data_IF_629222992415
#
_entry.id   IF_629222992415
#
_cell.length_a   1.000
_cell.length_b   1.000
_cell.length_c   1.000
_cell.angle_alpha   90.00
_cell.angle_beta   90.00
_cell.angle_gamma   90.00
#
_symmetry.space_group_name_H-M   'P 1'
#
loop_
_entity.id
_entity.type
_entity.pdbx_description
1 polymer ?
#
# COMPACT_ATOMS: atom_id res chain seq x y z
N UNK A 1 -8.06 27.82 10.18
CA UNK A 1 -7.21 26.79 9.18
C UNK A 1 -6.49 27.99 9.05
N UNK A 2 -5.57 28.89 10.31
CA UNK A 2 -4.70 29.68 9.84
C UNK A 2 -3.10 29.12 9.66
N UNK A 3 -2.78 28.07 10.83
CA UNK A 3 -1.79 27.09 10.57
C UNK A 3 -1.19 27.02 9.79
N UNK A 4 -1.97 26.79 8.27
CA UNK A 4 -1.34 26.51 6.97
C UNK A 4 -0.49 27.41 6.34
N UNK A 5 -1.11 28.48 6.17
CA UNK A 5 -0.49 29.79 5.70
C UNK A 5 0.41 30.83 6.26
N UNK A 6 0.74 30.67 7.50
CA UNK A 6 1.80 31.17 8.66
C UNK A 6 2.63 30.32 9.19
N UNK A 7 3.88 30.39 8.51
CA UNK A 7 4.54 28.89 9.25
C UNK A 7 5.05 30.06 10.14
N UNK A 8 5.46 29.06 11.70
CA UNK A 8 5.69 30.16 12.57
C UNK A 8 6.88 30.46 12.60
N UNK A 9 6.92 32.10 12.85
CA UNK A 9 8.36 32.60 12.84
C UNK A 9 9.34 32.08 13.81
N UNK A 10 10.73 32.00 12.83
CA UNK A 10 11.63 30.74 13.51
C UNK A 10 12.87 31.97 14.33
N UNK A 11 12.86 31.65 15.31
CA UNK A 11 13.98 32.63 16.11
C UNK A 11 15.28 33.17 15.62
N UNK A 12 15.54 34.11 15.35
CA UNK A 12 16.81 34.92 14.45
C UNK A 12 18.13 33.97 15.15
N UNK A 13 18.60 32.99 14.31
CA UNK A 13 19.85 32.27 14.36
C UNK A 13 19.88 30.86 14.59
N UNK A 14 18.60 30.07 14.69
CA UNK A 14 18.12 29.02 14.79
C UNK A 14 17.71 28.18 13.17
N UNK A 15 17.87 29.27 12.51
CA UNK A 15 17.45 28.57 11.10
C UNK A 15 18.40 27.60 10.51
N UNK A 16 19.83 27.37 10.37
CA UNK A 16 20.44 26.59 10.14
C UNK A 16 19.96 25.18 10.78
N UNK A 17 20.29 25.50 12.12
CA UNK A 17 19.76 24.02 12.57
C UNK A 17 18.34 23.28 12.52
N UNK A 18 17.07 24.09 11.97
CA UNK A 18 16.34 23.97 11.73
C UNK A 18 16.10 23.23 10.01
N UNK A 19 17.08 24.09 9.01
CA UNK A 19 17.65 23.22 8.15
C UNK A 19 18.17 22.43 7.78
N UNK A 20 18.98 21.95 8.78
CA UNK A 20 20.25 20.72 8.94
C UNK A 20 18.82 19.20 9.40
N UNK A 21 18.14 19.74 10.27
CA UNK A 21 16.76 18.86 10.65
C UNK A 21 16.28 18.49 9.88
N UNK A 22 15.61 19.45 9.05
CA UNK A 22 14.48 19.21 8.02
C UNK A 22 15.17 18.63 6.87
N UNK A 23 16.44 18.68 6.52
CA UNK A 23 17.41 18.05 5.44
C UNK A 23 17.47 16.29 5.84
N UNK A 24 17.81 16.39 7.34
CA UNK A 24 18.21 14.55 7.65
C UNK A 24 16.42 14.17 7.71
N UNK A 25 15.41 14.69 8.13
CA UNK A 25 13.82 14.56 8.60
C UNK A 25 13.81 14.07 6.46
N UNK A 26 13.81 14.54 5.59
CA UNK A 26 13.28 14.47 4.55
C UNK A 26 14.34 13.63 4.03
N UNK A 27 15.89 13.22 3.76
CA UNK A 27 16.04 11.98 3.13
C UNK A 27 16.03 10.98 4.12
N UNK A 28 15.75 11.15 5.71
CA UNK A 28 14.92 9.55 6.17
C UNK A 28 13.46 9.16 5.66
N UNK A 29 12.80 10.31 5.07
CA UNK A 29 11.47 10.11 4.69
C UNK A 29 12.36 9.51 2.93
N UNK A 30 12.96 10.37 2.27
CA UNK A 30 13.21 9.31 0.92
C UNK A 30 13.73 8.00 0.72
N UNK A 31 14.60 7.84 2.00
CA UNK A 31 15.18 6.52 2.54
C UNK A 31 14.14 5.66 2.76
N UNK A 32 13.51 5.56 3.26
CA UNK A 32 11.84 5.43 3.66
C UNK A 32 11.06 5.29 2.36
N UNK A 33 11.15 5.85 1.61
CA UNK A 33 10.36 5.73 0.60
C UNK A 33 10.57 5.20 -0.67
N UNK A 34 12.26 4.90 -0.70
CA UNK A 34 13.00 3.83 -1.71
C UNK A 34 12.73 2.73 -1.19
N UNK A 35 13.19 2.52 0.44
CA UNK A 35 13.17 1.12 0.48
C UNK A 35 11.53 0.59 0.59
N UNK A 36 10.55 0.93 1.00
CA UNK A 36 8.85 1.05 0.72
C UNK A 36 8.67 1.23 -0.89
N UNK A 37 9.26 1.85 -1.40
CA UNK A 37 9.10 1.68 -3.20
C UNK A 37 7.33 2.70 -3.11
N UNK A 38 7.20 3.94 -2.60
CA UNK A 38 5.75 4.36 -2.36
C UNK A 38 5.30 4.97 -3.33
N UNK A 39 6.18 4.91 -3.84
CA UNK A 39 5.01 5.84 -5.20
C UNK A 39 4.18 5.47 -5.83
N UNK A 40 3.12 6.14 -5.92
CA UNK A 40 1.26 5.63 -6.32
C UNK A 40 1.89 4.74 -7.55
N UNK A 41 2.45 4.97 -8.67
CA UNK A 41 2.75 4.54 -10.20
C UNK A 41 3.30 2.91 -9.75
N UNK A 42 4.26 2.94 -8.80
CA UNK A 42 5.12 1.69 -8.36
C UNK A 42 4.38 0.35 -7.56
N UNK A 43 3.80 0.98 -6.87
CA UNK A 43 2.47 0.67 -5.72
C UNK A 43 1.62 -0.04 -6.65
N UNK A 44 0.75 0.65 -7.83
CA UNK A 44 0.20 -0.20 -8.46
C UNK A 44 0.36 -0.75 -9.60
N UNK A 45 1.91 -0.58 -9.92
CA UNK A 45 2.21 -2.31 -10.71
C UNK A 45 2.40 -3.03 -10.00
N UNK A 46 2.96 -2.98 -8.85
CA UNK A 46 3.05 -4.07 -8.46
C UNK A 46 1.95 -4.77 -7.43
N UNK A 47 0.78 -4.05 -6.94
CA UNK A 47 -0.33 -4.52 -6.90
C UNK A 47 -1.03 -5.03 -7.88
N UNK A 48 -0.80 -4.73 -9.33
CA UNK A 48 -1.03 -5.40 -10.02
C UNK A 48 -0.50 -6.40 -10.83
N UNK A 49 0.23 -6.32 -10.45
CA UNK A 49 1.25 -7.70 -10.88
C UNK A 49 0.82 -8.92 -9.37
N UNK A 50 0.93 -8.62 -8.44
CA UNK A 50 0.28 -9.85 -7.21
C UNK A 50 -1.06 -9.80 -7.54
N UNK A 51 -1.63 -9.15 -7.79
CA UNK A 51 -3.48 -9.93 -7.93
C UNK A 51 -3.22 -10.71 -9.24
N UNK A 52 -2.68 -10.64 -10.52
CA UNK A 52 -2.16 -11.18 -11.87
C UNK A 52 -2.18 -12.96 -11.20
N UNK A 53 -0.94 -12.72 -10.47
CA UNK A 53 -0.49 -13.91 -9.99
C UNK A 53 -1.32 -14.74 -9.21
N UNK A 54 -2.04 -14.22 -8.37
CA UNK A 54 -3.49 -14.63 -7.24
C UNK A 54 -4.42 -15.09 -8.60
N UNK A 55 -4.06 -14.19 -8.67
CA UNK A 55 -5.61 -14.75 -10.23
C UNK A 55 -5.63 -16.09 -11.06
N UNK A 56 -3.96 -16.31 -11.36
CA UNK A 56 -3.79 -17.15 -12.00
C UNK A 56 -3.69 -18.15 -11.70
N UNK A 57 -2.99 -18.04 -10.59
CA UNK A 57 -2.72 -19.62 -9.28
C UNK A 57 -4.07 -19.68 -8.90
N UNK A 58 -4.93 -19.23 -8.53
CA UNK A 58 -6.61 -19.53 -8.59
C UNK A 58 -7.21 -20.05 -9.47
N UNK A 59 -6.77 -19.56 -10.97
CA UNK A 59 -7.28 -20.08 -11.66
C UNK A 59 -6.58 -21.94 -12.43
N UNK A 60 -5.45 -21.95 -11.86
CA UNK A 60 -4.86 -23.00 -11.89
C UNK A 60 -5.23 -24.28 -10.84
N UNK A 61 -5.39 -23.82 -9.52
CA UNK A 61 -5.27 -24.54 -8.93
C UNK A 61 -6.62 -24.77 -7.65
N UNK A 62 -7.78 -24.06 -8.36
CA UNK A 62 -8.96 -23.36 -7.54
C UNK A 62 -9.19 -23.18 -6.33
N UNK A 63 -7.45 -22.83 -5.45
CA UNK A 63 -7.54 -22.92 -4.19
C UNK A 63 -6.92 -21.13 -3.82
N UNK A 64 -6.98 -20.89 -2.84
CA UNK A 64 -6.74 -19.56 -2.27
C UNK A 64 -5.06 -19.75 -2.09
N UNK A 65 -4.38 -18.39 -3.01
CA UNK A 65 -3.10 -18.04 -3.32
C UNK A 65 -2.58 -17.97 -1.65
N UNK A 66 -1.55 -18.68 -1.70
CA UNK A 66 -1.02 -18.62 0.35
C UNK A 66 -0.44 -16.94 0.14
N UNK A 67 -0.19 -16.32 -1.76
CA UNK A 67 -0.02 -14.86 -1.52
C UNK A 67 -1.17 -13.99 -0.90
N UNK A 68 -2.38 -14.51 -1.51
CA UNK A 68 -3.51 -13.56 -0.88
C UNK A 68 -3.40 -14.11 0.66
N UNK A 69 -3.30 -14.84 1.31
CA UNK A 69 -3.69 -15.16 2.82
C UNK A 69 -2.09 -14.67 3.50
N UNK A 70 -1.37 -14.64 3.28
CA UNK A 70 -0.05 -13.70 3.71
C UNK A 70 -0.17 -12.51 3.29
N UNK A 71 -0.83 -11.92 2.76
CA UNK A 71 -0.77 -10.22 2.63
C UNK A 71 -2.09 -9.70 3.53
N UNK A 72 -3.17 -10.65 3.35
CA UNK A 72 -4.14 -9.97 4.57
C UNK A 72 -3.84 -10.70 6.33
N UNK A 73 -2.77 -11.39 6.38
CA UNK A 73 -2.49 -12.10 7.68
C UNK A 73 -1.18 -10.90 8.06
N UNK A 74 -0.38 -11.17 7.35
CA UNK A 74 1.14 -10.40 7.49
C UNK A 74 1.37 -8.72 7.38
N UNK A 75 0.51 -8.01 6.02
CA UNK A 75 0.18 -7.26 5.46
C UNK A 75 -0.83 -6.48 5.75
N UNK A 76 -2.08 -6.31 6.37
CA UNK A 76 -3.17 -5.95 6.59
C UNK A 76 -3.46 -4.41 6.51
N UNK A 77 -2.39 -3.62 6.46
CA UNK A 77 -2.67 -1.95 5.65
C UNK A 77 -2.32 -2.30 4.22
N UNK A 78 -1.62 -2.75 3.62
CA UNK A 78 -1.24 -2.65 2.01
C UNK A 78 -2.35 -3.42 1.76
N UNK A 79 -2.68 -4.89 2.33
CA UNK A 79 -4.40 -5.47 1.35
C UNK A 79 -5.51 -4.80 1.60
N UNK A 80 -5.77 -4.03 2.89
CA UNK A 80 -6.98 -3.04 2.89
C UNK A 80 -6.70 -1.52 2.09
N UNK A 81 -5.36 -1.64 1.97
CA UNK A 81 -5.14 0.16 1.88
C UNK A 81 -4.87 0.26 0.19
N UNK A 82 -4.30 -1.14 -0.73
CA UNK A 82 -3.98 -1.44 -2.03
C UNK A 82 -4.73 -2.52 -2.80
N UNK A 83 -4.53 -3.42 -2.47
CA UNK A 83 -4.53 -4.73 -2.99
C UNK A 83 -6.16 -5.17 -3.28
N UNK A 84 -6.66 -4.46 -1.96
CA UNK A 84 -8.10 -4.88 -2.08
C UNK A 84 -8.95 -3.84 -2.74
N UNK A 85 -8.48 -2.52 -2.68
CA UNK A 85 -8.79 -1.65 -3.82
C UNK A 85 -8.90 -2.01 -4.87
N UNK A 86 -7.78 -2.58 -5.60
CA UNK A 86 -7.65 -2.52 -6.80
C UNK A 86 -8.17 -4.02 -7.54
N UNK A 87 -7.84 -5.21 -6.40
CA UNK A 87 -8.87 -6.56 -6.82
C UNK A 87 -10.57 -5.88 -6.87
N UNK A 88 -10.68 -5.07 -6.28
CA UNK A 88 -12.57 -5.01 -6.59
C UNK A 88 -12.51 -3.31 -7.84
N UNK A 89 -11.37 -3.29 -8.41
CA UNK A 89 -11.65 -2.78 -9.59
C UNK A 89 -11.89 -2.96 -10.72
N UNK A 90 -12.98 -2.77 -11.58
CA UNK A 90 -13.73 -3.30 -12.48
C UNK A 90 -12.63 -3.55 -13.91
N UNK A 91 -11.63 -3.22 -13.86
CA UNK A 91 -10.32 -3.60 -14.66
C UNK A 91 -10.05 -5.43 -14.91
N UNK A 92 -10.66 -5.98 -13.71
CA UNK A 92 -10.45 -7.48 -13.69
C UNK A 92 -11.95 -8.24 -14.63
N UNK A 93 -11.27 -8.70 -16.38
CA UNK A 93 -12.32 -9.46 -16.56
C UNK A 93 -13.67 -10.42 -16.33
N UNK A 94 -12.79 -11.30 -15.03
CA UNK A 94 -13.53 -12.75 -14.19
C UNK A 94 -13.89 -11.88 -12.88
N UNK A 95 -15.11 -11.25 -12.56
CA UNK A 95 -15.85 -10.70 -11.40
C UNK A 95 -16.09 -11.96 -10.59
N UNK A 96 -16.26 -13.24 -11.23
CA UNK A 96 -16.90 -14.40 -10.00
C UNK A 96 -15.39 -14.99 -9.58
N UNK A 97 -13.98 -14.88 -9.79
CA UNK A 97 -12.90 -15.37 -9.04
C UNK A 97 -12.77 -13.97 -7.92
N UNK A 98 -12.85 -12.73 -8.42
CA UNK A 98 -12.79 -12.21 -7.56
C UNK A 98 -13.45 -12.02 -6.48
N UNK A 99 -15.08 -11.90 -6.77
CA UNK A 99 -16.23 -12.16 -5.36
C UNK A 99 -15.82 -13.65 -4.81
N UNK A 100 -15.33 -14.32 -5.17
CA UNK A 100 -14.90 -15.59 -4.49
C UNK A 100 -13.20 -15.64 -3.83
N UNK A 101 -12.46 -14.99 -4.07
CA UNK A 101 -11.33 -14.53 -3.42
C UNK A 101 -11.39 -13.81 -1.91
N UNK A 102 -12.36 -12.89 -2.48
CA UNK A 102 -13.26 -11.92 -1.24
C UNK A 102 -13.69 -12.45 -0.54
N UNK A 103 -14.99 -13.47 -0.46
CA UNK A 103 -15.56 -14.14 0.49
C UNK A 103 -14.59 -15.10 0.90
N UNK A 104 -13.70 -15.75 0.96
CA UNK A 104 -12.89 -16.90 1.09
C UNK A 104 -11.86 -15.75 2.23
N UNK A 105 -11.44 -14.83 1.70
CA UNK A 105 -10.55 -14.06 2.91
C UNK A 105 -11.50 -13.80 3.87
N UNK A 106 -12.65 -13.18 3.76
CA UNK A 106 -13.50 -12.41 4.66
C UNK A 106 -14.37 -13.57 5.80
N UNK A 107 -14.25 -14.71 5.15
CA UNK A 107 -14.99 -15.97 6.15
C UNK A 107 -13.91 -16.88 6.64
N UNK A 108 -12.71 -17.17 6.28
CA UNK A 108 -11.90 -18.16 6.41
C UNK A 108 -10.34 -18.29 7.62
N UNK A 109 -10.39 -16.38 7.38
CA UNK A 109 -9.11 -15.93 8.67
C UNK A 109 -10.42 -15.38 9.82
N UNK A 110 -11.02 -16.23 10.73
CA UNK A 110 -11.07 -15.76 12.18
C UNK A 110 -10.32 -14.85 12.51
N UNK A 111 -10.94 -13.93 13.25
CA UNK A 111 -9.90 -12.68 14.51
C UNK A 111 -8.86 -13.62 15.11
#
# INVERSE_FOLDING_TARGET
>A
QIHVSNPPAVPPGMEYKLSEFLKRHKERINFLDEAFDTTPFSKQSKVDVDIKLAVESYEKTEKIPNTLIEASIFRINYYQGSFLPALLSPRYENPEIILTLFFINTYVIPE
#
